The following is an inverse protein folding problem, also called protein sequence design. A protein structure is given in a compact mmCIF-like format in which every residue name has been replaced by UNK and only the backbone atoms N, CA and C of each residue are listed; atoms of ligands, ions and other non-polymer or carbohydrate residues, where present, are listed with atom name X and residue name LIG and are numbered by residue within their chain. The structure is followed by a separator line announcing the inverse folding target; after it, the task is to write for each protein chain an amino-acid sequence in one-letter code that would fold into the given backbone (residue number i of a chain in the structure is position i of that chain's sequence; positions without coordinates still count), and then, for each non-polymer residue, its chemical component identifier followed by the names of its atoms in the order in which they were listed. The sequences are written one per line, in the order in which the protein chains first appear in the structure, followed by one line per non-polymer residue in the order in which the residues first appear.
data_IF_682680251577
#
_entry.id   IF_682680251577
#
_cell.length_a   1.000
_cell.length_b   1.000
_cell.length_c   1.000
_cell.angle_alpha   90.00
_cell.angle_beta   90.00
_cell.angle_gamma   90.00
#
_symmetry.space_group_name_H-M   'P 1'
#
loop_
_entity.id
_entity.type
_entity.pdbx_description
1 polymer ?
#
# COMPACT_ATOMS: atom_id res chain seq x y z
N UNK A 1 -4.14 -31.19 22.62
CA UNK A 1 -4.57 -31.39 23.57
C UNK A 1 -4.76 -30.05 23.77
N UNK A 2 -5.68 -29.16 24.94
CA UNK A 2 -5.91 -28.04 24.83
C UNK A 2 -4.21 -27.37 25.26
N UNK A 3 -4.47 -25.93 24.98
CA UNK A 3 -2.92 -25.32 24.94
C UNK A 3 -2.20 -25.71 26.53
N UNK A 4 -1.21 -25.59 26.44
CA UNK A 4 -0.65 -25.38 28.36
C UNK A 4 -0.17 -24.08 28.04
N UNK A 5 -0.33 -23.30 28.98
CA UNK A 5 -0.32 -21.79 30.00
C UNK A 5 0.92 -21.89 30.24
N UNK A 6 2.00 -22.94 30.58
CA UNK A 6 3.11 -22.87 31.11
C UNK A 6 3.96 -23.32 29.86
N UNK A 7 3.65 -23.51 28.71
CA UNK A 7 4.36 -23.87 27.49
C UNK A 7 3.81 -23.45 26.46
N UNK A 8 3.04 -22.02 26.26
CA UNK A 8 2.49 -21.67 24.81
C UNK A 8 2.93 -22.01 23.91
N UNK A 9 2.58 -23.02 23.04
CA UNK A 9 2.67 -23.20 21.13
C UNK A 9 1.75 -22.32 20.48
N UNK A 10 2.85 -21.62 19.45
CA UNK A 10 1.87 -20.55 18.74
C UNK A 10 1.83 -21.26 17.96
N UNK A 11 0.82 -20.31 16.51
CA UNK A 11 1.05 -21.24 15.19
C UNK A 11 1.86 -22.06 14.48
N UNK A 12 3.05 -21.97 15.17
CA UNK A 12 4.26 -22.60 14.36
C UNK A 12 4.13 -24.13 14.84
N UNK A 13 4.13 -24.37 15.97
CA UNK A 13 3.79 -25.49 16.90
C UNK A 13 2.87 -26.14 17.32
N UNK A 14 1.52 -25.08 17.19
CA UNK A 14 0.44 -25.94 17.40
C UNK A 14 -0.57 -26.56 16.60
N UNK A 15 -0.24 -26.04 15.25
CA UNK A 15 -1.00 -26.86 14.29
C UNK A 15 -0.21 -28.28 14.16
N UNK A 16 0.77 -28.84 14.37
CA UNK A 16 1.40 -30.17 14.09
C UNK A 16 0.75 -31.05 15.14
N UNK A 17 0.08 -30.38 16.14
CA UNK A 17 -0.63 -31.78 17.26
C UNK A 17 -1.53 -32.09 16.42
N UNK A 18 -1.60 -33.61 16.91
CA UNK A 18 -2.31 -34.61 16.42
C UNK A 18 -3.81 -34.45 15.75
N UNK A 19 -4.32 -33.32 16.97
CA UNK A 19 -5.97 -33.51 16.55
C UNK A 19 -5.37 -32.06 15.33
N UNK A 20 -5.32 -30.97 15.03
CA UNK A 20 -5.15 -29.99 14.41
C UNK A 20 -4.56 -30.97 13.19
N UNK A 21 -3.70 -32.17 13.03
CA UNK A 21 -3.58 -32.78 11.60
C UNK A 21 -5.19 -33.66 11.42
N UNK A 22 -5.49 -34.14 12.27
CA UNK A 22 -6.42 -34.77 12.11
C UNK A 22 -8.28 -33.70 11.48
N UNK A 23 -8.13 -32.92 12.37
CA UNK A 23 -8.72 -31.57 11.84
C UNK A 23 -8.45 -31.05 10.49
N UNK A 24 -7.50 -31.17 10.04
CA UNK A 24 -7.00 -30.63 8.71
C UNK A 24 -7.48 -31.76 7.27
N UNK A 25 -7.04 -32.99 7.49
CA UNK A 25 -7.22 -33.82 7.16
C UNK A 25 -8.84 -34.00 6.90
N UNK A 26 -9.80 -34.14 8.26
CA UNK A 26 -11.64 -33.94 7.73
C UNK A 26 -11.89 -32.56 6.92
N UNK A 27 -10.87 -31.49 7.10
CA UNK A 27 -11.35 -30.48 6.32
C UNK A 27 -11.14 -30.76 4.92
N UNK A 28 -10.07 -31.55 4.34
CA UNK A 28 -9.59 -31.90 2.67
C UNK A 28 -10.66 -32.29 2.55
N UNK A 29 -12.04 -33.26 2.81
CA UNK A 29 -13.05 -33.96 2.81
C UNK A 29 -13.75 -32.81 2.12
N UNK A 30 -13.81 -31.78 2.29
CA UNK A 30 -14.85 -30.53 1.81
C UNK A 30 -13.93 -29.61 0.78
N UNK A 31 -13.09 -29.81 0.69
CA UNK A 31 -11.92 -28.55 0.06
C UNK A 31 -11.91 -28.79 -1.51
N UNK A 32 -12.42 -30.08 -2.33
CA UNK A 32 -12.22 -30.59 -3.77
C UNK A 32 -11.00 -30.14 -4.16
N UNK A 33 -10.34 -30.37 -3.41
CA UNK A 33 -8.37 -30.19 -3.60
C UNK A 33 -8.28 -31.39 -4.86
N UNK A 34 -6.99 -31.40 -5.57
CA UNK A 34 -6.44 -32.00 -6.30
C UNK A 34 -5.47 -33.14 -5.69
N UNK A 35 -5.94 -34.03 -6.18
CA UNK A 35 -5.31 -35.89 -5.57
C UNK A 35 -3.15 -35.19 -5.22
N UNK A 36 -2.57 -35.99 -4.38
CA UNK A 36 -1.68 -35.37 -4.12
C UNK A 36 -0.51 -35.87 -4.99
N UNK A 37 -0.75 -36.98 -5.84
CA UNK A 37 0.00 -37.35 -7.26
C UNK A 37 -0.53 -35.83 -8.38
N UNK A 38 -1.49 -35.36 -8.49
CA UNK A 38 -1.19 -34.05 -9.22
C UNK A 38 -0.54 -33.08 -9.12
N UNK A 39 -0.46 -32.93 -7.73
CA UNK A 39 -0.01 -31.59 -7.21
C UNK A 39 1.32 -31.89 -7.57
N UNK A 40 1.95 -32.91 -7.43
CA UNK A 40 3.82 -33.40 -7.18
C UNK A 40 3.75 -33.21 -9.20
N UNK A 41 3.08 -33.43 -9.56
CA UNK A 41 3.51 -33.94 -11.31
C UNK A 41 3.18 -32.66 -11.27
N UNK A 42 2.02 -31.77 -11.61
CA UNK A 42 2.38 -30.14 -11.57
C UNK A 42 3.40 -29.44 -11.28
N UNK A 43 3.85 -29.08 -10.18
CA UNK A 43 4.99 -29.25 -9.29
C UNK A 43 5.90 -29.05 -10.05
N UNK A 44 6.30 -30.92 -10.48
CA UNK A 44 7.56 -31.00 -11.09
C UNK A 44 7.21 -30.47 -12.71
N UNK A 45 6.68 -30.49 -13.34
CA UNK A 45 5.81 -29.75 -15.09
C UNK A 45 6.60 -28.02 -14.66
N UNK A 46 6.24 -27.56 -13.63
CA UNK A 46 6.25 -25.99 -13.34
C UNK A 46 7.66 -25.18 -13.32
N UNK A 47 8.84 -26.31 -12.89
CA UNK A 47 10.30 -26.19 -12.72
C UNK A 47 10.92 -26.86 -14.19
N UNK A 48 10.15 -27.70 -15.01
CA UNK A 48 10.98 -27.68 -16.07
C UNK A 48 11.19 -26.83 -17.36
N UNK A 49 11.84 -27.25 -18.43
CA UNK A 49 11.97 -26.50 -19.44
C UNK A 49 10.87 -26.10 -20.34
N UNK A 50 10.00 -26.70 -20.82
CA UNK A 50 8.69 -26.63 -21.40
C UNK A 50 7.80 -25.35 -20.59
N UNK A 51 7.72 -25.74 -19.36
CA UNK A 51 6.92 -24.56 -18.72
C UNK A 51 7.64 -23.26 -18.35
N UNK A 52 9.16 -23.03 -18.88
CA UNK A 52 9.72 -21.72 -18.86
C UNK A 52 9.79 -21.07 -20.01
N UNK A 53 9.82 -21.95 -21.30
CA UNK A 53 9.30 -21.12 -22.39
C UNK A 53 7.83 -20.85 -22.80
N UNK A 54 7.27 -21.16 -21.64
CA UNK A 54 5.51 -20.74 -21.60
C UNK A 54 5.60 -19.62 -20.66
N UNK A 55 6.34 -19.93 -19.45
CA UNK A 55 6.57 -18.54 -18.56
C UNK A 55 7.24 -17.24 -19.18
N UNK A 56 8.04 -17.48 -20.01
CA UNK A 56 9.00 -16.01 -20.60
C UNK A 56 8.29 -16.20 -21.73
N UNK A 57 7.08 -16.45 -22.00
CA UNK A 57 6.02 -16.04 -23.34
C UNK A 57 4.76 -15.14 -22.81
N UNK A 58 4.73 -15.34 -21.62
CA UNK A 58 3.90 -14.27 -20.83
C UNK A 58 3.87 -12.83 -21.74
N UNK A 59 3.19 -12.01 -22.30
CA UNK A 59 2.85 -10.84 -22.65
C UNK A 59 1.98 -9.90 -21.71
N UNK A 60 1.01 -10.32 -20.78
CA UNK A 60 0.20 -9.49 -19.83
C UNK A 60 0.08 -9.55 -18.50
N UNK A 61 0.29 -11.27 -17.90
CA UNK A 61 0.40 -11.30 -16.74
C UNK A 61 2.20 -11.54 -16.04
N UNK A 62 1.42 -10.00 -15.19
CA UNK A 62 2.82 -10.16 -14.12
C UNK A 62 2.82 -10.96 -12.60
N UNK A 63 3.45 -11.95 -12.40
CA UNK A 63 3.34 -12.84 -10.94
C UNK A 63 4.68 -12.33 -10.15
N UNK A 64 4.75 -12.00 -8.87
CA UNK A 64 5.87 -11.72 -8.13
C UNK A 64 6.92 -10.84 -8.62
N UNK A 65 6.04 -9.34 -8.99
CA UNK A 65 6.69 -8.37 -9.44
C UNK A 65 7.77 -7.83 -8.36
N UNK A 66 9.00 -7.39 -8.52
CA UNK A 66 10.37 -7.14 -7.84
C UNK A 66 10.28 -5.59 -8.15
N UNK A 67 8.93 -4.89 -7.91
CA UNK A 67 9.28 -3.40 -8.04
C UNK A 67 7.62 -2.80 -7.16
N UNK A 68 7.98 -1.37 -6.45
CA UNK A 68 6.91 -1.14 -6.16
C UNK A 68 6.09 0.30 -6.82
N UNK A 69 5.12 1.47 -6.57
CA UNK A 69 4.93 2.14 -7.66
C UNK A 69 5.57 2.88 -7.05
N UNK A 70 5.22 4.19 -7.77
CA UNK A 70 5.73 5.87 -7.57
C UNK A 70 5.60 6.12 -6.58
N UNK A 71 4.68 6.51 -5.96
CA UNK A 71 4.27 7.20 -4.77
C UNK A 71 5.42 6.72 -3.04
N UNK A 72 5.59 5.47 -3.82
CA UNK A 72 6.36 5.05 -2.79
C UNK A 72 7.63 5.57 -2.75
N UNK A 73 7.97 5.77 -3.07
CA UNK A 73 9.82 6.67 -4.16
C UNK A 73 9.13 7.95 -3.51
N UNK A 74 8.20 8.59 -3.97
CA UNK A 74 7.96 10.05 -3.82
C UNK A 74 8.11 10.30 -2.23
N UNK A 75 7.36 9.36 -1.35
CA UNK A 75 7.02 9.76 -0.24
C UNK A 75 8.75 8.94 0.47
N UNK A 76 9.32 8.56 0.05
CA UNK A 76 10.50 8.10 0.61
C UNK A 76 11.85 9.04 0.48
N UNK A 77 11.60 9.88 -0.52
CA UNK A 77 12.85 11.21 -0.96
C UNK A 77 11.85 12.23 0.15
N UNK A 78 10.52 12.53 0.49
CA UNK A 78 10.10 13.68 1.05
C UNK A 78 10.32 13.67 2.59
N UNK A 79 10.73 12.45 3.23
CA UNK A 79 11.14 12.32 4.46
C UNK A 79 12.48 12.50 4.58
N UNK A 80 12.87 12.68 3.68
CA UNK A 80 14.74 13.28 3.67
C UNK A 80 14.82 14.34 3.83
N UNK A 81 13.70 15.03 3.73
CA UNK A 81 13.49 16.53 4.24
C UNK A 81 13.35 16.89 5.67
N UNK A 82 13.65 18.55 6.15
CA UNK A 82 13.75 18.79 7.62
C UNK A 82 12.40 18.97 7.99
N UNK A 83 12.00 18.92 8.84
CA UNK A 83 10.82 18.85 9.39
C UNK A 83 9.53 18.33 8.15
N UNK A 84 9.77 17.49 6.97
CA UNK A 84 8.88 17.09 5.94
C UNK A 84 7.56 16.57 6.12
N UNK A 85 6.20 16.76 5.80
CA UNK A 85 5.16 16.21 5.96
C UNK A 85 5.31 15.29 4.81
N UNK A 86 5.18 13.77 4.21
CA UNK A 86 4.70 13.56 2.65
C UNK A 86 2.90 13.52 2.96
N UNK A 87 2.66 14.04 1.70
CA UNK A 87 0.93 14.14 1.78
C UNK A 87 1.28 13.72 0.58
N UNK A 88 0.17 12.42 0.27
CA UNK A 88 -0.45 12.09 -1.46
C UNK A 88 -1.93 12.14 -1.45
N UNK A 89 -2.02 12.96 -2.10
CA UNK A 89 -3.06 13.46 -2.71
C UNK A 89 -4.39 12.25 -3.26
N UNK A 90 -4.75 11.67 -3.23
CA UNK A 90 -5.65 10.62 -3.42
C UNK A 90 -6.56 9.90 -2.56
N UNK A 91 -6.00 8.15 -3.02
CA UNK A 91 -6.87 7.68 -1.89
C UNK A 91 -6.46 6.93 -0.66
N UNK A 92 -6.61 6.85 -0.02
CA UNK A 92 -5.96 6.59 1.65
C UNK A 92 -5.14 5.62 1.69
N UNK A 93 -5.91 4.43 0.96
CA UNK A 93 -5.19 2.47 1.08
C UNK A 93 -4.07 2.64 0.28
N UNK A 94 -3.50 3.61 -0.65
CA UNK A 94 -2.46 3.78 -0.72
C UNK A 94 -0.84 4.14 0.46
N UNK A 95 -1.59 5.69 0.73
CA UNK A 95 -0.73 6.15 2.18
C UNK A 95 -0.38 4.54 3.08
N UNK A 96 -1.77 4.15 3.79
CA UNK A 96 -1.54 2.96 4.31
C UNK A 96 -0.60 1.54 4.11
N UNK A 97 -0.63 1.26 2.76
CA UNK A 97 0.38 0.40 2.29
C UNK A 97 1.90 0.79 2.58
N UNK A 98 1.97 1.67 2.28
CA UNK A 98 3.27 2.57 2.08
C UNK A 98 3.77 2.91 3.18
N UNK A 99 3.51 3.21 4.30
CA UNK A 99 3.51 3.23 5.40
C UNK A 99 4.10 1.63 5.90
N UNK A 100 3.31 0.72 5.90
CA UNK A 100 3.04 -0.22 6.46
C UNK A 100 4.30 -1.00 5.89
N UNK A 101 4.62 -0.99 3.98
CA UNK A 101 5.98 -1.19 3.64
C UNK A 101 6.96 -0.99 4.30
N UNK A 102 7.25 0.44 4.27
CA UNK A 102 8.56 1.03 4.65
C UNK A 102 8.70 1.05 6.48
N UNK A 103 7.65 0.70 6.97
CA UNK A 103 8.10 0.41 8.74
C UNK A 103 8.01 -1.22 8.66
N UNK A 104 7.67 -1.33 8.03
CA UNK A 104 8.19 -3.05 7.69
C UNK A 104 9.63 -3.36 7.79
N UNK A 105 10.23 -2.81 6.96
CA UNK A 105 11.04 -2.94 6.44
C UNK A 105 12.12 -2.38 7.02
N UNK A 106 12.07 -1.04 7.89
CA UNK A 106 13.11 -0.30 8.76
C UNK A 106 12.57 -0.53 10.26
N UNK A 107 11.47 -1.28 10.85
CA UNK A 107 11.42 -1.19 12.38
C UNK A 107 11.05 0.27 12.50
N UNK A 108 11.00 1.13 11.64
CA UNK A 108 10.89 2.70 12.37
C UNK A 108 9.17 2.89 11.79
N UNK A 109 8.25 4.19 12.83
CA UNK A 109 7.25 4.60 12.22
C UNK A 109 7.44 5.16 11.17
N UNK A 110 6.72 4.97 10.33
CA UNK A 110 6.85 6.41 8.62
C UNK A 110 5.31 7.15 9.07
N UNK A 111 5.82 8.13 8.67
CA UNK A 111 4.67 9.24 8.68
C UNK A 111 4.21 9.84 7.43
N UNK A 112 2.99 10.05 7.07
CA UNK A 112 2.79 10.11 5.82
C UNK A 112 1.12 10.22 5.78
N UNK A 113 0.43 11.33 4.94
CA UNK A 113 -1.04 11.54 4.92
C UNK A 113 -1.10 11.31 3.95
N UNK A 114 -2.71 11.46 3.88
CA UNK A 114 -3.62 11.55 2.79
C UNK A 114 -4.69 12.30 2.39
N UNK A 115 -4.94 12.91 1.37
CA UNK A 115 -6.18 13.86 1.28
C UNK A 115 -8.03 12.77 1.04
N UNK A 116 -7.51 11.57 0.98
CA UNK A 116 -8.61 10.74 1.62
C UNK A 116 -9.88 10.79 0.04
N UNK A 117 -9.56 11.35 -1.00
CA UNK A 117 -10.42 11.26 -1.79
C UNK A 117 -11.41 10.14 -1.85
N UNK A 118 -12.68 10.18 -1.82
CA UNK A 118 -13.60 9.34 -1.83
C UNK A 118 -14.58 9.60 -3.62
N UNK A 119 -15.09 8.25 -4.06
CA UNK A 119 -15.68 7.86 -5.47
C UNK A 119 -16.70 9.47 -5.82
N UNK A 120 -16.70 10.26 -4.93
CA UNK A 120 -17.66 11.68 -5.15
C UNK A 120 -16.11 12.61 -5.87
N UNK A 121 -15.09 12.37 -5.82
CA UNK A 121 -13.83 13.33 -6.22
C UNK A 121 -13.59 12.81 -7.85
N UNK A 122 -14.43 11.38 -8.23
CA UNK A 122 -14.30 11.03 -9.69
C UNK A 122 -15.38 11.92 -10.32
N UNK A 123 -16.47 12.68 -10.10
CA UNK A 123 -17.28 14.09 -10.49
C UNK A 123 -17.04 14.93 -10.57
N UNK A 124 -16.18 15.47 -8.86
CA UNK A 124 -16.08 17.05 -9.01
C UNK A 124 -14.55 17.53 -8.52
N UNK A 125 -14.02 16.47 -8.72
CA UNK A 125 -12.41 16.38 -8.76
C UNK A 125 -11.97 16.59 -7.23
N UNK A 126 -10.53 16.25 -6.68
CA UNK A 126 -9.93 16.47 -5.21
C UNK A 126 -9.72 17.68 -4.30
N UNK A 127 -10.51 18.64 -5.07
CA UNK A 127 -9.81 20.68 -4.20
C UNK A 127 -10.50 20.29 -3.13
N UNK A 128 -11.26 20.01 -2.76
CA UNK A 128 -11.59 20.05 -1.50
C UNK A 128 -10.75 19.80 -0.93
N UNK A 129 -10.77 18.09 -0.95
CA UNK A 129 -9.73 17.16 -0.10
C UNK A 129 -8.08 17.32 -0.30
N UNK A 130 -7.63 18.62 -0.62
CA UNK A 130 -6.61 19.41 -0.85
C UNK A 130 -6.75 20.60 0.21
N UNK A 131 -7.80 21.13 0.14
CA UNK A 131 -7.91 22.12 0.71
C UNK A 131 -8.09 21.93 2.11
N UNK A 132 -8.79 21.03 2.91
CA UNK A 132 -9.27 20.46 4.01
C UNK A 132 -7.66 19.74 4.73
N UNK A 133 -7.07 18.49 3.26
CA UNK A 133 -6.30 17.77 3.84
C UNK A 133 -5.08 19.09 4.50
N UNK A 134 -4.28 20.10 3.51
CA UNK A 134 -3.36 20.60 4.11
C UNK A 134 -4.19 21.66 5.40
N UNK A 135 -4.68 22.08 5.25
CA UNK A 135 -5.37 22.61 6.51
C UNK A 135 -5.28 21.95 7.80
N UNK A 136 -5.79 20.63 7.40
CA UNK A 136 -5.83 19.80 8.69
C UNK A 136 -4.47 18.89 8.90
N UNK A 137 -3.48 18.98 7.85
CA UNK A 137 -2.10 18.46 7.97
C UNK A 137 -0.96 19.43 8.44
N UNK A 138 -1.28 20.82 8.14
CA UNK A 138 -0.93 21.98 8.57
C UNK A 138 -0.56 22.51 10.12
N UNK A 139 -1.99 22.09 10.68
CA UNK A 139 -2.44 22.60 12.15
C UNK A 139 -2.20 21.31 13.24
N UNK A 140 -2.44 20.06 12.40
CA UNK A 140 -1.91 19.22 13.63
C UNK A 140 -0.58 18.65 13.73
N UNK A 141 -0.03 18.41 12.91
CA UNK A 141 1.19 17.55 12.87
C UNK A 141 2.26 18.89 12.92
N UNK A 142 1.94 20.67 12.38
CA UNK A 142 3.61 21.31 12.43
C UNK A 142 4.45 21.40 11.43
N UNK A 143 3.93 20.85 10.27
CA UNK A 143 5.41 20.50 9.93
C UNK A 143 6.16 21.94 8.84
N UNK A 144 7.46 21.66 8.66
CA UNK A 144 8.27 23.18 8.01
C UNK A 144 7.71 23.07 6.69
N UNK A 145 7.53 21.74 5.62
CA UNK A 145 7.08 21.92 4.68
C UNK A 145 6.17 20.40 4.21
N UNK A 146 5.30 20.56 3.44
CA UNK A 146 4.47 19.49 2.85
C UNK A 146 4.77 18.94 1.56
N UNK A 147 5.40 17.98 1.49
CA UNK A 147 5.40 17.58 0.02
C UNK A 147 4.14 16.58 -1.00
N UNK A 148 3.68 17.12 -1.48
CA UNK A 148 2.47 16.61 -2.20
C UNK A 148 2.84 15.82 -3.81
N UNK A 149 2.87 14.43 -3.09
CA UNK A 149 2.46 13.48 -4.77
C UNK A 149 1.18 12.69 -4.61
N UNK A 150 0.89 12.17 -6.17
CA UNK A 150 -0.57 11.45 -5.92
C UNK A 150 -0.37 10.01 -6.25
N UNK A 151 -1.79 9.44 -5.67
CA UNK A 151 -2.30 8.21 -6.22
C UNK A 151 -2.34 7.60 -7.80
N UNK A 152 -2.48 6.99 -8.48
CA UNK A 152 -3.11 6.90 -9.38
C UNK A 152 -4.64 7.28 -9.86
N UNK A 153 -5.61 7.02 -8.71
CA UNK A 153 -6.80 8.00 -8.76
C UNK A 153 -6.70 9.12 -8.78
N UNK A 154 -6.05 10.03 -8.46
CA UNK A 154 -6.04 11.53 -8.82
C UNK A 154 -5.44 12.23 -10.44
N UNK A 155 -4.03 11.16 -10.60
CA UNK A 155 -4.01 10.96 -12.12
C UNK A 155 -4.89 10.90 -13.22
N UNK A 156 -6.02 9.98 -12.74
CA UNK A 156 -6.88 8.80 -13.87
C UNK A 156 -8.01 10.31 -14.16
N UNK A 157 -8.16 10.55 -12.53
CA UNK A 157 -9.29 12.14 -12.84
C UNK A 157 -8.48 12.97 -13.21
N UNK A 158 -7.32 13.56 -13.26
CA UNK A 158 -6.48 14.69 -14.00
C UNK A 158 -6.58 16.24 -12.53
N UNK A 159 -6.51 15.72 -11.40
CA UNK A 159 -6.45 16.95 -10.47
C UNK A 159 -5.09 17.82 -10.88
N UNK A 160 -5.49 19.00 -11.03
CA UNK A 160 -3.94 19.67 -11.36
C UNK A 160 -3.48 20.43 -9.87
N UNK A 161 -2.62 19.42 -9.45
CA UNK A 161 -2.13 19.81 -8.19
C UNK A 161 -1.33 21.60 -7.89
N UNK A 162 -0.91 22.11 -9.05
CA UNK A 162 -0.11 23.57 -8.56
C UNK A 162 -2.02 24.35 -8.72
N UNK A 163 -3.15 24.20 -10.10
CA UNK A 163 -3.91 24.81 -9.25
C UNK A 163 -5.15 24.95 -7.51
N UNK A 164 -4.76 23.57 -6.98
CA UNK A 164 -5.64 23.04 -5.85
C UNK A 164 -4.96 23.86 -4.97
N UNK A 165 -2.92 23.68 -4.90
CA UNK A 165 -2.56 24.16 -4.00
C UNK A 165 -2.46 25.49 -3.94
N UNK A 166 -2.32 26.45 -4.72
CA UNK A 166 -2.48 27.84 -4.79
C UNK A 166 -4.49 28.27 -4.28
N UNK A 167 -5.08 27.12 -4.77
CA UNK A 167 -6.46 27.77 -4.02
C UNK A 167 -6.50 27.58 -2.80
N UNK A 168 -5.88 26.39 -2.14
CA UNK A 168 -5.62 25.95 -1.06
C UNK A 168 -5.37 27.34 0.35
N UNK A 169 -4.19 27.79 -0.71
CA UNK A 169 -3.19 29.24 0.35
C UNK A 169 -4.36 29.74 0.22
N UNK A 170 -4.68 30.30 -0.65
CA UNK A 170 -5.56 31.80 -0.92
C UNK A 170 -6.92 31.22 0.05
N UNK A 171 -7.73 30.06 0.31
CA UNK A 171 -8.44 29.85 1.49
C UNK A 171 -8.06 29.88 2.69
N UNK A 172 -6.18 29.80 2.59
CA UNK A 172 -5.75 30.24 3.90
C UNK A 172 -5.64 28.54 4.48
N UNK A 173 -5.97 27.68 3.96
CA UNK A 173 -5.59 26.08 4.64
C UNK A 173 -3.85 26.17 4.92
N UNK A 174 -2.91 26.83 4.42
CA UNK A 174 -1.65 27.29 5.02
C UNK A 174 -1.38 28.56 4.36
N UNK A 175 0.12 29.07 5.54
CA UNK A 175 0.47 30.54 5.17
C UNK A 175 0.94 30.95 3.31
N UNK A 176 0.67 32.06 3.03
CA UNK A 176 1.30 31.53 1.50
C UNK A 176 2.64 31.95 1.37
N UNK A 177 3.84 31.55 2.36
CA UNK A 177 5.01 31.97 1.73
C UNK A 177 5.30 30.10 2.70
N UNK A 178 4.13 29.14 2.85
CA UNK A 178 4.59 28.10 3.71
C UNK A 178 5.23 27.02 1.88
N UNK A 179 5.98 26.25 1.98
CA UNK A 179 6.45 25.48 1.67
C UNK A 179 5.88 24.25 0.38
N UNK A 180 4.88 24.04 -0.34
CA UNK A 180 4.18 22.66 -1.05
C UNK A 180 4.68 22.60 -2.13
N UNK A 181 5.70 21.84 -2.18
CA UNK A 181 6.24 21.44 -3.57
C UNK A 181 5.66 20.00 -3.96
N UNK A 182 4.93 20.02 -5.29
CA UNK A 182 4.42 18.89 -5.76
C UNK A 182 5.15 18.13 -6.92
N UNK A 183 4.53 17.00 -7.15
CA UNK A 183 4.86 16.20 -8.33
C UNK A 183 3.93 15.36 -8.33
N UNK A 184 3.41 15.07 -9.82
CA UNK A 184 2.55 14.06 -10.53
C UNK A 184 3.23 12.74 -10.17
N UNK A 185 2.67 11.77 -10.32
CA UNK A 185 3.70 10.61 -9.48
C UNK A 185 2.30 9.20 -9.91
N UNK A 186 2.63 8.87 -11.34
CA UNK A 186 1.45 7.70 -12.03
C UNK A 186 1.66 6.58 -11.33
#
# INVERSE_FOLDING_TARGET
MPQNPEKIQDHVELFHQPEYQQLFENKKQFENGHDPEEVQRVAEWTKGWDYREKNFAREALTVNPAKGCQPLGAIFAAVGFEGTLPFVQGSQGCVAYFRTHLTRHYKEPFSGVSSSMTEDAAVFGGLQNMIDGLANSYQLYKPKMIAVCTTCMAEVIGDDLQSFINNAKEAGSVPQDFPVPYAHTP
#
